data_IF_327138375134
#
_entry.id   IF_327138375134
#
_cell.length_a   1.000
_cell.length_b   1.000
_cell.length_c   1.000
_cell.angle_alpha   90.00
_cell.angle_beta   90.00
_cell.angle_gamma   90.00
#
_symmetry.space_group_name_H-M   'P 1'
#
loop_
_entity.id
_entity.type
_entity.pdbx_description
1 polymer ?
#
# COMPACT_ATOMS: atom_id res chain seq x y z
N UNK A 1 -19.23 9.95 6.77
CA UNK A 1 -20.25 10.26 5.45
C UNK A 1 -19.08 10.33 4.46
N UNK A 2 -19.37 9.51 3.41
CA UNK A 2 -18.64 8.64 1.96
C UNK A 2 -19.02 9.71 1.15
N UNK A 3 -17.40 10.26 0.71
CA UNK A 3 -17.66 10.84 -0.58
C UNK A 3 -17.31 9.82 -1.76
N UNK A 4 -17.69 9.35 -3.01
CA UNK A 4 -17.17 8.50 -3.98
C UNK A 4 -16.46 9.71 -4.82
N UNK A 5 -16.09 9.49 -5.80
CA UNK A 5 -15.01 10.25 -6.53
C UNK A 5 -14.87 9.07 -7.72
N UNK A 6 -15.62 10.11 -8.91
CA UNK A 6 -16.14 8.46 -10.25
C UNK A 6 -15.57 10.19 -11.39
N UNK A 7 -14.30 9.86 -12.26
CA UNK A 7 -13.95 10.76 -13.42
C UNK A 7 -14.57 10.12 -14.48
N UNK A 8 -15.53 10.72 -14.91
CA UNK A 8 -17.25 10.33 -16.26
C UNK A 8 -16.18 10.28 -17.28
N UNK A 9 -16.53 9.10 -17.56
CA UNK A 9 -16.62 8.67 -19.16
C UNK A 9 -17.75 8.09 -19.34
N UNK A 10 -17.53 7.25 -21.21
CA UNK A 10 -18.45 6.58 -21.50
C UNK A 10 -18.85 5.30 -20.90
N UNK A 11 -18.45 4.86 -19.83
CA UNK A 11 -18.33 3.82 -19.04
C UNK A 11 -18.45 3.80 -17.40
N UNK A 12 -18.56 4.44 -16.56
CA UNK A 12 -18.80 5.27 -15.81
C UNK A 12 -20.19 5.40 -14.91
N UNK A 13 -21.20 5.22 -15.98
CA UNK A 13 -22.76 5.48 -15.39
C UNK A 13 -22.91 3.55 -15.38
N UNK A 14 -22.43 2.87 -15.94
CA UNK A 14 -23.08 1.59 -15.00
C UNK A 14 -22.36 0.93 -13.87
N UNK A 15 -20.93 1.84 -13.86
CA UNK A 15 -20.07 1.68 -12.19
C UNK A 15 -21.20 2.63 -11.26
N UNK A 16 -21.26 3.70 -11.65
CA UNK A 16 -22.57 4.43 -10.15
C UNK A 16 -23.72 3.58 -10.29
N UNK A 17 -24.19 3.16 -10.97
CA UNK A 17 -25.71 2.18 -10.88
C UNK A 17 -24.93 0.73 -10.07
N UNK A 18 -24.03 0.18 -10.21
CA UNK A 18 -23.64 -0.92 -9.36
C UNK A 18 -23.19 -0.07 -8.16
N UNK A 19 -22.56 1.12 -7.96
CA UNK A 19 -22.17 1.51 -6.66
C UNK A 19 -22.97 1.92 -5.63
N UNK A 20 -24.22 3.17 -6.73
CA UNK A 20 -25.61 2.96 -5.45
C UNK A 20 -26.22 2.86 -4.48
N UNK A 21 -26.96 1.66 -4.79
CA UNK A 21 -27.45 0.58 -3.80
C UNK A 21 -26.80 0.39 -2.73
N UNK A 22 -24.85 0.37 -2.69
CA UNK A 22 -23.85 -0.63 -1.74
C UNK A 22 -23.83 0.97 -1.19
N UNK A 23 -23.85 2.30 -1.66
CA UNK A 23 -23.31 2.93 -0.39
C UNK A 23 -24.16 3.35 0.76
N UNK A 24 -23.83 4.04 1.83
CA UNK A 24 -24.29 4.44 2.71
C UNK A 24 -25.19 5.65 2.85
N UNK A 25 -26.41 5.61 3.69
CA UNK A 25 -27.22 7.00 3.58
C UNK A 25 -26.44 8.32 4.03
N UNK A 26 -26.55 9.11 3.17
CA UNK A 26 -26.06 10.45 3.04
C UNK A 26 -24.41 10.67 2.03
N UNK A 27 -23.92 9.41 1.61
CA UNK A 27 -22.78 9.42 0.88
C UNK A 27 -23.08 10.33 -0.15
N UNK A 28 -22.29 10.87 -1.20
CA UNK A 28 -22.34 11.89 -2.91
C UNK A 28 -21.17 10.76 -3.63
N UNK A 29 -21.76 10.95 -4.55
CA UNK A 29 -20.72 10.94 -5.98
C UNK A 29 -20.68 12.11 -6.63
N UNK A 30 -19.48 12.88 -6.70
CA UNK A 30 -19.03 13.39 -7.32
C UNK A 30 -17.63 13.21 -8.34
N UNK A 31 -17.86 14.48 -9.56
CA UNK A 31 -17.35 14.30 -10.57
C UNK A 31 -16.18 14.85 -10.18
N UNK A 32 -14.79 13.97 -10.10
CA UNK A 32 -13.66 15.14 -9.94
C UNK A 32 -12.75 16.53 -10.84
N UNK A 33 -13.27 16.26 -12.03
CA UNK A 33 -13.40 17.59 -12.97
C UNK A 33 -14.66 18.96 -12.60
N UNK A 34 -15.70 18.36 -11.36
CA UNK A 34 -16.19 19.86 -10.75
C UNK A 34 -15.16 20.05 -9.69
N UNK A 35 -14.16 19.91 -9.13
CA UNK A 35 -13.26 19.95 -8.47
C UNK A 35 -13.00 18.85 -7.22
N UNK A 36 -11.59 19.21 -6.35
CA UNK A 36 -11.56 18.39 -5.17
C UNK A 36 -11.42 19.03 -3.86
N UNK A 37 -11.89 20.64 -3.99
CA UNK A 37 -11.81 21.58 -2.83
C UNK A 37 -13.07 20.72 -1.69
N UNK A 38 -12.70 21.23 -0.59
CA UNK A 38 -13.21 20.69 0.84
C UNK A 38 -13.14 19.07 1.14
N UNK A 39 -12.43 18.41 0.73
CA UNK A 39 -12.66 16.85 0.83
C UNK A 39 -11.45 16.46 2.28
N UNK A 40 -11.13 17.34 2.85
CA UNK A 40 -10.48 17.58 4.03
C UNK A 40 -11.24 16.49 5.25
N UNK A 41 -10.57 15.36 5.42
CA UNK A 41 -10.57 14.79 6.74
C UNK A 41 -12.02 13.54 6.62
N UNK A 42 -12.32 13.00 5.09
CA UNK A 42 -13.66 12.57 4.67
C UNK A 42 -12.61 11.20 4.45
N UNK A 43 -14.29 10.15 4.32
CA UNK A 43 -13.92 8.68 4.13
C UNK A 43 -14.10 9.09 2.40
N UNK A 44 -13.26 8.84 1.28
CA UNK A 44 -13.25 8.78 -0.07
C UNK A 44 -13.27 7.21 -0.95
N UNK A 45 -14.08 6.96 -1.99
CA UNK A 45 -14.02 6.07 -2.56
C UNK A 45 -13.56 6.72 -4.02
N UNK A 46 -12.39 6.25 -4.24
CA UNK A 46 -12.16 6.18 -6.14
C UNK A 46 -12.62 5.23 -6.75
N UNK A 47 -13.70 5.46 -7.87
CA UNK A 47 -14.39 4.86 -8.34
C UNK A 47 -13.61 5.30 -10.13
N UNK A 48 -13.18 4.24 -10.83
CA UNK A 48 -12.60 4.47 -11.73
C UNK A 48 -12.79 3.39 -13.02
N UNK A 49 -13.80 3.85 -14.02
CA UNK A 49 -13.85 2.58 -15.10
C UNK A 49 -13.26 2.76 -16.27
N UNK A 50 -12.74 1.84 -16.98
CA UNK A 50 -11.84 2.15 -18.17
C UNK A 50 -12.53 2.09 -19.30
N UNK A 51 -12.41 2.40 -20.56
CA UNK A 51 -12.67 1.98 -21.79
C UNK A 51 -11.86 0.61 -22.49
N UNK A 52 -11.87 0.45 -23.73
CA UNK A 52 -11.64 -0.51 -23.98
C UNK A 52 -10.06 -0.41 -24.35
N UNK A 53 -9.09 0.95 -24.91
CA UNK A 53 -7.94 1.17 -24.38
C UNK A 53 -7.15 0.76 -23.20
N UNK A 54 -8.02 0.65 -22.08
CA UNK A 54 -7.53 0.66 -20.66
C UNK A 54 -7.66 1.99 -20.28
N UNK A 55 -7.86 3.27 -20.77
CA UNK A 55 -7.91 4.29 -19.89
C UNK A 55 -9.24 4.79 -19.43
N UNK A 56 -9.19 6.04 -18.84
CA UNK A 56 -10.07 7.40 -18.72
C UNK A 56 -9.48 8.61 -18.42
N UNK A 57 -9.61 9.47 -19.35
CA UNK A 57 -9.18 10.75 -19.20
C UNK A 57 -9.52 11.72 -18.19
N UNK A 58 -10.47 11.70 -17.64
CA UNK A 58 -11.10 12.34 -16.74
C UNK A 58 -10.09 12.04 -15.48
N UNK A 59 -9.78 10.57 -15.14
CA UNK A 59 -9.16 9.86 -13.96
C UNK A 59 -7.54 10.52 -14.13
N UNK A 60 -7.64 11.08 -15.39
CA UNK A 60 -5.46 11.80 -15.74
C UNK A 60 -5.41 12.74 -15.08
N UNK A 61 -6.89 13.72 -15.44
CA UNK A 61 -6.91 15.16 -15.05
C UNK A 61 -6.95 15.14 -13.61
N UNK A 62 -7.76 13.98 -12.89
CA UNK A 62 -7.73 13.71 -11.32
C UNK A 62 -6.47 13.58 -10.67
N UNK A 63 -5.53 13.04 -11.70
CA UNK A 63 -4.52 12.37 -11.04
C UNK A 63 -3.04 13.98 -11.26
N UNK A 64 -3.35 14.38 -12.37
CA UNK A 64 -2.61 15.72 -12.58
C UNK A 64 -2.99 16.68 -11.52
N UNK A 65 -3.66 16.78 -10.79
CA UNK A 65 -4.45 18.04 -9.49
C UNK A 65 -3.84 17.12 -8.28
N UNK A 66 -3.57 15.80 -8.10
CA UNK A 66 -3.83 15.08 -7.05
C UNK A 66 -1.91 15.14 -7.00
N UNK A 67 -1.06 14.88 -8.33
CA UNK A 67 0.37 15.54 -7.74
C UNK A 67 0.37 16.77 -7.90
N UNK A 68 -0.26 17.44 -8.06
CA UNK A 68 0.33 19.24 -7.98
C UNK A 68 0.05 19.32 -6.27
N UNK A 69 -0.18 18.77 -5.54
CA UNK A 69 -0.79 19.38 -3.84
C UNK A 69 -0.37 18.21 -3.10
N UNK A 70 0.10 18.69 -1.73
CA UNK A 70 0.93 17.52 -0.83
C UNK A 70 -0.22 17.51 0.50
N UNK A 71 -1.26 18.35 -0.13
CA UNK A 71 -2.42 18.22 1.28
C UNK A 71 -3.96 18.58 0.70
N UNK A 72 -3.85 18.47 -0.41
CA UNK A 72 -5.67 18.59 -0.87
C UNK A 72 -6.38 17.48 -0.11
N UNK A 73 -6.01 16.06 0.52
CA UNK A 73 -6.53 15.20 0.59
C UNK A 73 -6.26 15.30 2.13
N UNK A 74 -5.70 15.98 2.59
CA UNK A 74 -5.21 16.03 4.24
C UNK A 74 -6.07 15.18 5.15
N UNK A 75 -5.93 14.48 6.20
CA UNK A 75 -6.80 14.11 7.01
C UNK A 75 -7.87 12.24 6.22
N UNK A 76 -8.21 12.92 5.21
CA UNK A 76 -8.58 11.73 4.35
C UNK A 76 -8.20 10.05 4.31
N UNK A 77 -9.17 9.02 4.50
CA UNK A 77 -9.19 7.71 4.50
C UNK A 77 -9.46 7.36 3.25
N UNK A 78 -9.31 6.29 2.18
CA UNK A 78 -9.81 5.99 1.04
C UNK A 78 -9.53 4.59 0.88
N UNK A 79 -10.73 4.10 -0.17
CA UNK A 79 -10.49 2.74 -0.60
C UNK A 79 -10.63 2.90 -2.79
N UNK A 80 -10.43 1.94 -3.08
CA UNK A 80 -10.24 1.86 -4.76
C UNK A 80 -11.41 1.10 -5.36
N UNK A 81 -11.76 1.67 -6.23
CA UNK A 81 -12.51 0.38 -7.36
C UNK A 81 -12.19 0.70 -8.57
N UNK A 82 -11.61 -0.15 -9.40
CA UNK A 82 -11.37 0.27 -10.60
C UNK A 82 -12.00 -1.26 -11.16
N UNK A 83 -13.12 -0.73 -12.81
CA UNK A 83 -13.67 -1.64 -13.42
C UNK A 83 -12.38 -1.14 -14.75
N UNK A 84 -12.51 -2.33 -15.83
CA UNK A 84 -11.74 -2.57 -16.92
C UNK A 84 -12.50 -3.82 -17.63
N UNK A 85 -12.88 -2.91 -19.34
CA UNK A 85 -12.82 -3.54 -20.30
C UNK A 85 -12.30 -5.01 -20.78
N UNK A 86 -10.90 -4.69 -20.29
CA UNK A 86 -10.24 -5.43 -20.82
C UNK A 86 -9.37 -6.47 -19.82
N UNK A 87 -8.58 -7.02 -19.61
CA UNK A 87 -7.56 -7.75 -18.41
C UNK A 87 -6.48 -7.09 -17.95
N UNK A 88 -6.16 -5.88 -18.53
CA UNK A 88 -4.71 -5.48 -17.93
C UNK A 88 -5.48 -3.92 -17.30
N UNK A 89 -4.32 -2.88 -17.09
CA UNK A 89 -4.65 -1.62 -16.39
C UNK A 89 -5.20 -1.54 -15.37
N UNK A 90 -6.53 -2.41 -14.92
CA UNK A 90 -6.59 -1.87 -13.95
C UNK A 90 -6.52 -1.59 -12.33
N UNK A 91 -4.96 -2.50 -12.21
CA UNK A 91 -4.34 -2.66 -11.11
C UNK A 91 -3.33 -1.48 -11.07
N UNK A 92 -2.54 -1.26 -12.16
CA UNK A 92 -1.84 -0.26 -12.67
C UNK A 92 -2.05 1.44 -12.31
N UNK A 93 -3.70 1.46 -12.66
CA UNK A 93 -4.20 2.77 -12.57
C UNK A 93 -4.59 2.51 -10.85
N UNK A 94 -5.16 1.87 -10.01
CA UNK A 94 -5.35 1.89 -9.03
C UNK A 94 -3.87 2.25 -8.03
N UNK A 95 -2.74 1.56 -8.64
CA UNK A 95 -1.53 1.78 -7.73
C UNK A 95 -1.14 3.38 -7.99
N UNK A 96 -0.81 3.54 -9.20
CA UNK A 96 -0.92 5.40 -9.68
C UNK A 96 -1.87 5.89 -8.77
N UNK A 97 -3.50 5.44 -8.74
CA UNK A 97 -4.11 6.15 -7.95
C UNK A 97 -3.20 6.64 -6.63
N UNK A 98 -3.44 5.54 -6.00
CA UNK A 98 -3.06 5.19 -4.53
C UNK A 98 -1.87 5.79 -4.46
N UNK A 99 -0.78 6.26 -4.76
CA UNK A 99 0.42 6.91 -4.78
C UNK A 99 -0.08 7.73 -4.49
N UNK A 100 -0.48 8.72 -6.04
CA UNK A 100 -0.44 10.35 -6.05
C UNK A 100 -1.73 10.69 -4.96
N UNK A 101 -2.23 9.71 -4.68
CA UNK A 101 -3.46 10.51 -4.06
C UNK A 101 -2.71 10.29 -2.18
N UNK A 102 -2.15 9.34 -1.98
CA UNK A 102 -1.09 9.87 -0.75
C UNK A 102 -0.44 10.80 -0.32
N UNK A 103 0.58 11.45 -1.75
CA UNK A 103 1.28 11.77 -1.81
C UNK A 103 0.67 13.15 -1.70
N UNK A 104 -0.62 13.09 -1.33
CA UNK A 104 -1.66 14.69 -1.70
C UNK A 104 -2.42 14.54 -0.18
N UNK A 105 -2.20 13.56 0.64
CA UNK A 105 -2.27 13.87 2.33
C UNK A 105 -3.52 12.10 2.68
N UNK A 106 -3.79 11.70 1.44
CA UNK A 106 -4.75 10.52 1.73
C UNK A 106 -4.26 9.22 2.50
N UNK A 107 -4.15 8.67 3.63
CA UNK A 107 -4.26 7.68 3.84
C UNK A 107 -5.28 6.66 3.16
N UNK A 108 -5.16 5.22 3.01
CA UNK A 108 -5.42 4.37 2.01
C UNK A 108 -5.81 3.06 3.21
N UNK A 109 -7.03 2.41 3.37
CA UNK A 109 -6.97 0.75 4.42
C UNK A 109 -6.34 -0.01 3.56
N UNK A 110 -6.37 -0.99 4.57
CA UNK A 110 -5.76 -2.20 4.16
C UNK A 110 -6.45 -3.38 3.36
N UNK A 111 -5.88 -3.72 2.13
CA UNK A 111 -6.70 -4.00 1.00
C UNK A 111 -7.19 -3.14 0.09
N UNK A 112 -7.17 -1.57 -0.02
CA UNK A 112 -8.35 -1.02 -0.38
C UNK A 112 -8.83 -1.06 -1.80
N UNK A 113 -8.42 -2.30 -2.77
CA UNK A 113 -8.45 -1.79 -3.78
C UNK A 113 -9.81 -3.24 -4.47
N UNK A 114 -10.71 -3.47 -4.61
CA UNK A 114 -11.64 -3.89 -5.40
C UNK A 114 -11.32 -3.84 -7.53
N UNK A 115 -11.07 -4.64 -7.65
CA UNK A 115 -10.48 -4.64 -9.05
C UNK A 115 -11.15 -5.35 -9.78
N UNK A 116 -12.05 -4.75 -11.18
CA UNK A 116 -13.15 -5.82 -12.13
C UNK A 116 -12.31 -5.95 -13.53
N UNK A 117 -11.68 -7.08 -13.68
CA UNK A 117 -10.95 -7.23 -15.19
C UNK A 117 -11.96 -7.54 -15.81
N UNK A 118 -11.97 -7.62 -17.49
CA UNK A 118 -13.49 -7.81 -18.42
C UNK A 118 -14.00 -9.41 -18.05
N UNK A 119 -13.90 -9.93 -18.04
CA UNK A 119 -13.81 -11.42 -17.63
C UNK A 119 -13.60 -11.53 -16.33
N UNK A 120 -13.60 -11.11 -15.21
CA UNK A 120 -13.74 -11.35 -14.07
C UNK A 120 -12.80 -12.44 -13.46
N UNK A 121 -12.21 -13.41 -14.15
CA UNK A 121 -11.29 -14.12 -13.46
C UNK A 121 -10.06 -13.94 -12.25
N UNK A 122 -9.94 -13.07 -12.29
CA UNK A 122 -9.37 -12.69 -10.94
C UNK A 122 -10.37 -12.92 -9.20
N UNK A 123 -11.21 -13.23 -9.59
CA UNK A 123 -12.45 -13.36 -8.85
C UNK A 123 -12.92 -14.82 -8.23
N UNK A 124 -12.41 -15.96 -9.79
CA UNK A 124 -11.98 -17.22 -9.53
C UNK A 124 -12.26 -17.61 -8.50
N UNK A 125 -10.61 -17.40 -7.87
CA UNK A 125 -10.65 -18.20 -6.27
C UNK A 125 -11.61 -17.81 -5.45
N UNK A 126 -12.00 -16.78 -5.15
CA UNK A 126 -12.77 -16.23 -4.33
C UNK A 126 -14.22 -16.69 -4.39
N UNK A 127 -14.90 -17.16 -5.83
CA UNK A 127 -16.10 -17.82 -6.08
C UNK A 127 -16.04 -19.31 -5.85
N UNK A 128 -14.50 -19.42 -5.85
CA UNK A 128 -14.48 -20.92 -5.48
C UNK A 128 -14.57 -21.20 -4.18
N UNK A 129 -14.06 -20.35 -3.30
CA UNK A 129 -13.75 -20.82 -2.30
C UNK A 129 -15.37 -20.60 -1.24
N UNK A 130 -16.26 -19.27 -1.81
CA UNK A 130 -17.23 -19.21 -1.80
C UNK A 130 -18.82 -19.55 -2.22
N UNK A 131 -18.21 -21.04 -3.08
CA UNK A 131 -19.45 -21.82 -3.81
C UNK A 131 -20.32 -20.90 -4.15
N UNK A 132 -19.60 -20.02 -4.85
CA UNK A 132 -20.41 -19.10 -5.60
C UNK A 132 -20.19 -18.75 -7.41
N UNK A 133 -20.57 -17.74 -8.01
CA UNK A 133 -19.57 -17.47 -9.17
C UNK A 133 -19.36 -16.34 -9.58
N UNK A 134 -18.01 -15.57 -9.75
CA UNK A 134 -17.25 -14.57 -10.27
C UNK A 134 -17.90 -13.18 -10.07
N UNK A 135 -18.34 -12.96 -10.55
CA UNK A 135 -19.78 -11.98 -10.17
C UNK A 135 -20.09 -11.95 -8.92
N UNK A 136 -20.69 -12.99 -8.53
CA UNK A 136 -21.48 -12.43 -7.04
C UNK A 136 -20.38 -12.42 -6.04
N UNK A 137 -19.41 -12.86 -6.46
CA UNK A 137 -17.65 -13.09 -5.57
C UNK A 137 -17.42 -11.52 -5.81
N UNK A 138 -17.68 -10.57 -6.78
CA UNK A 138 -17.24 -9.22 -7.00
C UNK A 138 -17.95 -8.16 -6.61
N UNK A 139 -19.48 -8.21 -6.21
CA UNK A 139 -20.02 -7.56 -5.56
C UNK A 139 -20.31 -8.03 -4.14
N UNK A 140 -20.23 -9.07 -3.26
CA UNK A 140 -19.42 -9.18 -2.47
C UNK A 140 -18.32 -8.60 -1.73
N UNK A 141 -17.36 -8.61 -2.44
CA UNK A 141 -15.97 -7.92 -2.31
C UNK A 141 -15.85 -6.20 -2.49
N UNK A 142 -16.91 -5.76 -3.12
CA UNK A 142 -17.35 -4.20 -2.98
C UNK A 142 -18.27 -3.77 -2.18
N UNK A 143 -19.08 -4.67 -1.46
CA UNK A 143 -20.22 -4.37 -0.57
C UNK A 143 -19.10 -4.28 0.89
N UNK A 144 -18.07 -5.43 0.90
CA UNK A 144 -17.37 -5.41 2.07
C UNK A 144 -16.54 -4.67 2.08
N UNK A 145 -15.52 -3.85 0.81
CA UNK A 145 -14.91 -2.94 0.69
C UNK A 145 -15.40 -1.63 1.15
N UNK A 146 -16.85 -1.12 0.96
CA UNK A 146 -17.59 -0.01 1.32
C UNK A 146 -17.55 -0.39 3.04
N UNK A 147 -18.30 -1.24 3.25
CA UNK A 147 -18.53 -1.01 4.55
C UNK A 147 -17.17 -1.46 5.72
N UNK A 148 -16.26 -1.30 5.36
CA UNK A 148 -14.67 -1.62 5.69
C UNK A 148 -14.61 -0.36 5.71
N UNK A 149 -14.62 0.70 4.90
CA UNK A 149 -14.26 2.00 4.52
C UNK A 149 -15.02 2.64 5.73
N UNK A 150 -16.46 2.72 5.42
CA UNK A 150 -17.52 3.12 6.35
C UNK A 150 -17.29 3.18 7.53
N UNK A 151 -17.17 2.05 8.09
CA UNK A 151 -16.62 1.51 9.78
C UNK A 151 -14.83 1.75 9.78
N UNK A 152 -14.43 2.37 9.13
CA UNK A 152 -12.93 2.38 9.45
C UNK A 152 -12.61 3.52 10.52
N UNK A 153 -12.08 3.07 11.23
CA UNK A 153 -11.57 3.65 12.39
C UNK A 153 -10.01 4.17 12.34
N UNK A 154 -9.51 4.99 13.44
CA UNK A 154 -7.82 4.82 13.12
C UNK A 154 -6.55 4.22 13.85
N UNK A 155 -6.10 3.14 13.40
CA UNK A 155 -5.87 2.39 14.53
C UNK A 155 -4.99 2.55 15.60
N UNK A 156 -4.54 2.09 16.76
CA UNK A 156 -4.00 2.38 18.27
C UNK A 156 -2.76 3.16 17.71
N UNK A 157 -2.13 4.50 18.67
CA UNK A 157 -0.73 4.79 18.39
C UNK A 157 0.57 3.70 18.47
N UNK A 158 1.18 3.96 17.43
CA UNK A 158 2.22 3.33 17.31
C UNK A 158 3.44 3.26 18.38
N UNK A 159 3.84 2.34 18.78
CA UNK A 159 5.23 1.37 19.85
C UNK A 159 5.75 0.40 19.31
N UNK A 160 5.55 -0.21 18.61
CA UNK A 160 6.53 -1.02 18.10
C UNK A 160 6.71 -1.11 16.36
N UNK A 161 7.90 -0.65 16.08
CA UNK A 161 8.52 -0.12 15.34
C UNK A 161 9.20 -1.06 14.41
N UNK A 162 8.87 -1.93 13.26
CA UNK A 162 9.85 -3.31 12.61
C UNK A 162 10.48 -2.48 11.57
N UNK A 163 12.07 -1.91 11.44
CA UNK A 163 12.46 -1.60 10.46
C UNK A 163 13.02 -3.09 9.43
N UNK A 164 12.82 -3.25 8.12
CA UNK A 164 13.40 -4.40 7.27
C UNK A 164 13.84 -3.71 6.34
N UNK A 165 15.38 -4.11 6.27
CA UNK A 165 16.55 -4.07 5.00
C UNK A 165 17.29 -5.19 4.60
N UNK A 166 17.82 -5.24 3.38
CA UNK A 166 18.46 -6.01 3.20
C UNK A 166 20.24 -5.27 2.69
N UNK A 167 20.15 -4.37 2.89
CA UNK A 167 21.33 -3.06 3.15
C UNK A 167 22.41 -4.23 4.20
N UNK A 168 23.98 -4.21 4.05
CA UNK A 168 24.82 -4.92 4.83
C UNK A 168 26.10 -3.98 4.65
N UNK A 169 26.36 -3.05 4.21
CA UNK A 169 27.11 -2.17 4.41
C UNK A 169 27.08 -0.40 5.12
N UNK A 170 27.74 -0.25 6.01
CA UNK A 170 27.91 0.64 7.17
C UNK A 170 27.71 1.99 6.23
N UNK A 171 27.81 1.98 4.73
CA UNK A 171 27.94 3.39 4.06
C UNK A 171 26.91 3.45 2.87
N UNK A 172 25.85 2.62 3.21
CA UNK A 172 24.55 2.56 2.53
C UNK A 172 23.85 4.32 3.13
N UNK A 173 23.91 4.53 2.08
CA UNK A 173 22.80 5.96 2.16
C UNK A 173 21.04 5.61 2.99
N UNK A 174 20.12 4.54 2.46
CA UNK A 174 19.34 4.14 2.94
C UNK A 174 19.33 4.02 4.83
N UNK A 175 20.25 3.25 4.90
CA UNK A 175 20.83 3.17 5.88
C UNK A 175 20.97 4.52 7.09
N UNK A 176 21.87 5.29 6.44
CA UNK A 176 22.39 6.73 6.98
C UNK A 176 20.61 7.57 7.16
N UNK A 177 19.92 7.60 5.99
CA UNK A 177 18.31 8.28 6.08
C UNK A 177 17.57 7.67 7.36
N UNK A 178 17.77 5.92 7.72
CA UNK A 178 16.79 5.37 8.22
C UNK A 178 17.47 5.78 9.79
N UNK A 179 18.96 5.94 10.02
CA UNK A 179 19.49 6.56 11.49
C UNK A 179 19.12 8.14 11.75
N UNK A 180 19.11 8.76 11.09
CA UNK A 180 18.61 10.34 11.26
C UNK A 180 17.04 9.91 11.21
N UNK A 181 16.01 9.20 10.77
CA UNK A 181 14.76 9.17 11.01
C UNK A 181 14.78 8.41 12.70
N UNK A 182 15.46 7.61 13.08
CA UNK A 182 15.39 7.02 14.33
C UNK A 182 15.73 7.68 15.21
N UNK A 183 16.60 8.47 14.89
CA UNK A 183 17.44 9.66 15.79
C UNK A 183 16.36 11.04 16.53
N UNK A 184 15.16 11.24 15.68
CA UNK A 184 14.16 11.55 15.73
C UNK A 184 12.50 11.36 16.20
N UNK A 185 12.82 9.52 16.74
CA UNK A 185 11.61 9.06 17.19
C UNK A 185 11.53 9.18 18.89
N UNK A 186 10.63 9.45 19.50
CA UNK A 186 10.24 9.23 20.59
C UNK A 186 11.30 8.25 21.68
N UNK A 187 11.55 8.06 22.45
CA UNK A 187 12.48 7.54 23.75
C UNK A 187 11.57 5.97 23.82
N UNK A 188 10.28 5.98 23.78
CA UNK A 188 9.42 5.21 24.31
C UNK A 188 8.84 4.29 23.44
N UNK A 189 9.49 5.10 21.88
CA UNK A 189 9.26 3.71 20.85
C UNK A 189 10.01 2.46 20.75
N UNK A 190 9.63 1.24 20.72
CA UNK A 190 10.31 0.43 20.67
C UNK A 190 10.64 0.24 19.09
N UNK A 191 12.02 -0.05 18.70
CA UNK A 191 12.50 -0.16 17.23
C UNK A 191 13.29 -1.47 17.32
N UNK A 192 12.56 -2.28 16.31
CA UNK A 192 13.57 -3.59 16.17
C UNK A 192 13.58 -3.72 14.68
N UNK A 193 15.20 -3.88 14.25
CA UNK A 193 15.71 -3.81 13.06
C UNK A 193 16.21 -5.40 12.59
N UNK A 194 15.69 -5.93 11.38
CA UNK A 194 16.19 -6.74 10.65
C UNK A 194 16.47 -7.05 9.55
N UNK A 195 18.17 -7.45 9.40
CA UNK A 195 18.16 -7.21 7.93
C UNK A 195 18.50 -8.58 7.63
N UNK A 196 17.96 -8.73 6.29
CA UNK A 196 17.59 -9.80 5.39
C UNK A 196 18.99 -9.98 4.53
N UNK A 197 19.79 -10.85 5.24
CA UNK A 197 21.36 -10.80 4.04
C UNK A 197 21.10 -11.35 3.15
N UNK A 198 22.18 -11.23 1.85
CA UNK A 198 22.18 -12.31 1.41
C UNK A 198 22.52 -13.61 1.66
N UNK A 199 22.15 -14.67 0.91
CA UNK A 199 22.18 -16.10 1.43
C UNK A 199 21.35 -16.13 2.51
N UNK A 200 20.73 -16.03 3.10
CA UNK A 200 20.08 -15.99 3.93
C UNK A 200 18.58 -16.35 3.96
N UNK A 201 18.04 -15.78 3.21
CA UNK A 201 16.52 -15.80 2.75
C UNK A 201 16.43 -16.44 1.09
N UNK A 202 15.38 -17.84 1.86
CA UNK A 202 14.79 -18.43 0.52
C UNK A 202 13.79 -17.86 -0.23
N UNK A 203 13.64 -17.86 -1.65
CA UNK A 203 11.80 -17.26 -2.24
C UNK A 203 10.91 -18.24 -1.64
N UNK A 204 10.02 -17.55 -2.10
CA UNK A 204 8.74 -18.22 -2.21
C UNK A 204 8.75 -19.11 -3.60
N UNK A 205 8.60 -20.38 -3.56
CA UNK A 205 8.58 -21.19 -4.43
C UNK A 205 7.57 -21.52 -4.71
N UNK A 206 6.12 -20.96 -4.51
CA UNK A 206 4.90 -21.01 -5.37
C UNK A 206 3.90 -22.31 -4.66
N UNK A 207 4.23 -22.87 -3.45
CA UNK A 207 3.48 -24.25 -3.10
C UNK A 207 2.16 -23.68 -3.42
N UNK A 208 1.08 -24.88 -3.34
CA UNK A 208 -0.11 -24.68 -3.62
C UNK A 208 -0.98 -24.50 -2.17
N UNK A 209 -2.13 -23.80 -2.67
CA UNK A 209 -3.03 -23.12 -1.82
C UNK A 209 -2.93 -23.34 -0.47
N UNK A 210 -3.65 -24.65 -0.50
CA UNK A 210 -3.80 -26.06 0.32
C UNK A 210 -2.29 -26.03 1.27
N UNK A 211 -1.03 -26.19 0.53
CA UNK A 211 0.21 -26.56 1.34
C UNK A 211 0.59 -25.05 1.64
N UNK A 212 0.10 -24.39 1.64
CA UNK A 212 0.40 -22.83 1.43
C UNK A 212 -0.28 -22.34 3.45
N UNK A 213 -1.61 -22.84 2.83
CA UNK A 213 -2.30 -22.72 4.09
C UNK A 213 -2.09 -23.70 5.27
N UNK A 214 -2.02 -25.04 5.75
CA UNK A 214 -1.40 -25.58 6.20
C UNK A 214 -0.33 -25.53 6.80
N UNK A 215 1.21 -25.09 6.32
CA UNK A 215 1.96 -24.38 7.15
C UNK A 215 1.86 -23.02 7.80
N UNK A 216 1.07 -22.25 7.02
CA UNK A 216 0.38 -21.12 7.51
C UNK A 216 -0.50 -21.35 9.13
N UNK A 217 -0.86 -22.16 9.19
CA UNK A 217 -1.82 -22.17 10.32
C UNK A 217 -1.38 -22.91 11.34
N UNK A 218 0.34 -23.61 11.24
CA UNK A 218 0.94 -23.81 11.91
C UNK A 218 2.04 -23.04 12.74
N UNK A 219 1.99 -21.49 12.16
CA UNK A 219 2.25 -20.48 12.36
C UNK A 219 3.82 -19.94 11.48
N UNK A 220 3.83 -20.96 10.16
CA UNK A 220 5.29 -20.73 9.91
C UNK A 220 5.17 -20.94 8.23
N UNK A 221 6.15 -21.38 7.60
CA UNK A 221 6.38 -21.96 6.07
C UNK A 221 7.25 -22.42 5.97
N UNK A 222 7.07 -23.73 5.49
CA UNK A 222 7.79 -24.88 4.57
C UNK A 222 9.32 -24.74 4.71
N UNK A 223 9.49 -23.34 4.40
CA UNK A 223 10.99 -23.14 4.01
C UNK A 223 11.42 -22.69 5.18
N UNK A 224 10.87 -22.60 5.96
CA UNK A 224 11.37 -21.95 7.43
C UNK A 224 12.52 -20.91 7.47
N UNK A 225 13.42 -20.80 8.21
CA UNK A 225 14.60 -19.79 8.48
C UNK A 225 14.29 -18.91 8.86
N UNK A 226 15.17 -17.65 8.93
CA UNK A 226 14.85 -15.93 9.26
C UNK A 226 13.44 -15.69 8.98
N UNK A 227 12.75 -15.76 8.12
CA UNK A 227 11.40 -15.67 7.90
C UNK A 227 10.66 -16.14 9.27
N UNK A 228 10.53 -17.25 9.65
CA UNK A 228 9.74 -18.16 10.18
C UNK A 228 10.34 -17.44 11.71
N UNK A 229 11.38 -17.41 12.02
CA UNK A 229 12.48 -17.56 12.97
C UNK A 229 12.14 -16.33 13.64
N UNK A 230 12.28 -15.16 13.06
CA UNK A 230 12.14 -13.77 13.40
C UNK A 230 11.81 -13.16 12.63
N UNK A 231 11.26 -12.74 11.71
CA UNK A 231 10.43 -12.23 10.69
C UNK A 231 9.23 -12.09 11.45
N UNK A 232 8.37 -13.19 10.99
CA UNK A 232 6.82 -13.36 11.40
C UNK A 232 6.40 -12.73 12.46
N UNK A 233 7.41 -13.67 14.22
CA UNK A 233 7.11 -13.02 14.83
C UNK A 233 7.50 -11.50 15.24
N UNK A 234 8.04 -10.96 14.28
CA UNK A 234 8.14 -9.15 14.71
C UNK A 234 7.25 -8.82 13.92
N UNK A 235 6.79 -9.18 12.84
CA UNK A 235 5.80 -8.20 12.58
C UNK A 235 4.40 -8.63 13.04
N UNK A 236 4.21 -9.64 13.72
CA UNK A 236 2.85 -9.92 14.20
C UNK A 236 2.87 -9.03 15.88
N UNK A 237 4.12 -8.58 15.94
CA UNK A 237 4.28 -7.58 17.61
C UNK A 237 4.48 -5.84 17.05
N UNK A 238 4.56 -5.52 15.39
CA UNK A 238 4.52 -4.28 15.68
C UNK A 238 3.65 -3.39 15.22
N UNK A 239 3.39 -3.05 15.39
CA UNK A 239 2.51 -1.81 15.00
C UNK A 239 2.98 -0.58 13.43
N UNK A 240 3.89 -0.35 13.40
CA UNK A 240 4.50 -0.08 12.07
C UNK A 240 5.54 -0.80 11.27
N UNK A 241 5.60 -1.15 9.93
CA UNK A 241 6.62 -1.93 9.25
C UNK A 241 7.26 -0.78 8.35
N UNK A 242 8.31 -0.27 8.81
CA UNK A 242 8.82 0.54 7.83
C UNK A 242 10.14 0.00 6.89
N UNK A 243 10.35 -0.22 5.87
CA UNK A 243 10.78 -0.50 4.41
C UNK A 243 11.96 0.00 4.55
N UNK A 244 12.86 0.21 4.24
CA UNK A 244 14.27 0.41 3.89
C UNK A 244 14.60 -0.05 2.66
N UNK A 245 14.65 0.51 1.26
CA UNK A 245 14.46 0.58 0.06
C UNK A 245 16.00 1.16 -0.71
N UNK A 246 16.83 0.47 -0.88
CA UNK A 246 17.76 0.88 -1.94
C UNK A 246 17.46 0.23 -3.38
N UNK A 247 16.94 1.36 -4.47
CA UNK A 247 16.83 1.21 -5.57
C UNK A 247 17.84 0.41 -6.14
N UNK A 248 17.69 -0.96 -7.15
CA UNK A 248 18.20 -2.10 -7.70
C UNK A 248 17.63 -2.10 -8.92
N UNK A 249 17.87 -1.18 -10.15
CA UNK A 249 17.40 -1.49 -11.79
C UNK A 249 15.96 -1.04 -11.49
N UNK A 250 15.18 0.06 -10.82
CA UNK A 250 13.70 0.24 -10.43
C UNK A 250 13.18 -0.79 -10.03
N UNK A 251 13.64 -1.49 -9.12
CA UNK A 251 12.76 -3.20 -8.43
C UNK A 251 13.57 -2.91 -6.55
N UNK A 252 12.51 -3.67 -5.92
CA UNK A 252 13.29 -3.89 -5.03
C UNK A 252 14.45 -5.08 -4.45
N UNK A 253 15.45 -4.70 -3.94
CA UNK A 253 16.16 -6.13 -3.24
C UNK A 253 15.75 -7.36 -3.71
N UNK A 254 16.47 -8.25 -3.92
CA UNK A 254 15.97 -9.81 -4.11
C UNK A 254 15.48 -10.27 -2.57
N UNK A 255 16.23 -10.06 -1.51
CA UNK A 255 15.72 -10.09 0.02
C UNK A 255 14.45 -9.42 0.24
N UNK A 256 14.39 -8.56 0.22
CA UNK A 256 13.17 -7.73 0.66
C UNK A 256 12.04 -8.54 -0.45
N UNK A 257 12.04 -8.42 -1.73
CA UNK A 257 11.16 -9.24 -2.13
C UNK A 257 10.62 -10.63 -1.63
N UNK A 258 11.94 -11.42 -1.84
CA UNK A 258 11.30 -12.47 -0.82
C UNK A 258 10.67 -12.63 0.24
N UNK A 259 11.41 -11.45 1.01
CA UNK A 259 10.31 -11.42 2.65
C UNK A 259 8.83 -11.12 1.80
N UNK A 260 8.49 -10.13 0.90
CA UNK A 260 7.31 -10.28 0.38
C UNK A 260 6.24 -11.08 0.39
N UNK A 261 7.10 -12.16 -0.29
CA UNK A 261 6.48 -13.28 -1.06
C UNK A 261 5.92 -14.12 0.01
N UNK A 262 6.75 -14.52 1.05
CA UNK A 262 6.76 -14.60 1.70
C UNK A 262 5.92 -14.84 3.14
N UNK A 263 5.11 -13.50 2.98
CA UNK A 263 4.80 -13.14 4.28
C UNK A 263 3.17 -13.53 3.71
N UNK A 264 2.86 -14.03 2.41
CA UNK A 264 2.01 -14.75 2.02
C UNK A 264 1.51 -15.55 2.64
N UNK A 265 2.13 -16.41 3.90
CA UNK A 265 1.87 -17.39 4.43
C UNK A 265 1.61 -16.76 5.82
N UNK A 266 1.90 -15.77 6.44
CA UNK A 266 1.32 -14.79 7.86
C UNK A 266 0.10 -14.43 7.70
N UNK A 267 0.08 -13.98 6.49
CA UNK A 267 -1.15 -13.36 5.76
C UNK A 267 -2.72 -14.41 5.44
N UNK A 268 -2.24 -15.57 5.38
CA UNK A 268 -3.13 -16.73 5.59
C UNK A 268 -3.81 -16.93 6.81
N UNK A 269 -3.49 -16.52 7.84
CA UNK A 269 -3.98 -16.25 9.40
C UNK A 269 -4.10 -15.35 10.02
N UNK A 270 -4.00 -13.84 9.20
CA UNK A 270 -3.20 -12.78 10.41
C UNK A 270 -4.06 -11.68 8.89
N UNK A 271 -4.88 -11.18 9.21
CA UNK A 271 -4.62 -9.46 8.59
C UNK A 271 -4.10 -8.02 9.27
N UNK A 272 -3.25 -7.34 8.27
CA UNK A 272 -2.17 -6.72 9.05
C UNK A 272 -3.30 -5.46 9.22
N UNK A 273 -4.66 -5.48 9.04
CA UNK A 273 -5.40 -3.66 8.73
C UNK A 273 -5.20 -2.46 10.34
N UNK A 274 -4.59 -3.11 11.26
CA UNK A 274 -4.12 -2.72 12.25
C UNK A 274 -2.85 -2.21 12.21
N UNK A 275 -1.82 -2.47 11.43
CA UNK A 275 -0.62 -2.30 11.18
C UNK A 275 -0.26 -0.84 9.60
N UNK A 276 0.97 -0.06 10.15
CA UNK A 276 1.03 0.41 9.20
C UNK A 276 2.04 0.50 8.55
N UNK A 277 2.20 0.67 7.36
CA UNK A 277 3.22 0.66 6.13
C UNK A 277 4.25 1.72 6.27
N UNK A 278 5.16 2.16 6.24
CA UNK A 278 6.11 3.22 5.59
C UNK A 278 7.27 2.39 5.20
N UNK A 279 7.79 3.84 4.22
CA UNK A 279 9.08 3.77 3.53
C UNK A 279 9.93 4.26 3.48
N UNK A 280 11.39 3.96 3.42
CA UNK A 280 12.58 4.96 3.17
C UNK A 280 12.98 4.45 1.82
N UNK A 281 13.12 5.56 0.73
CA UNK A 281 13.55 4.67 -0.92
C UNK A 281 14.72 5.72 -0.81
N UNK A 282 16.23 4.97 -1.24
CA UNK A 282 16.65 5.81 -2.05
C UNK A 282 17.45 4.99 -3.02
N UNK A 283 17.36 6.20 -4.35
CA UNK A 283 17.34 5.85 -5.54
C UNK A 283 19.30 6.40 -5.99
N UNK A 284 19.76 6.06 -7.11
CA UNK A 284 21.05 6.31 -7.68
C UNK A 284 20.74 7.41 -7.86
N UNK A 285 19.84 7.68 -9.07
CA UNK A 285 19.05 8.10 -10.03
C UNK A 285 17.99 8.35 -9.87
N UNK A 286 16.66 7.89 -10.67
CA UNK A 286 15.36 8.53 -10.23
C UNK A 286 15.08 7.18 -10.09
N UNK A 287 13.07 6.72 -10.54
CA UNK A 287 12.42 5.89 -9.62
C UNK A 287 12.05 5.26 -8.45
N UNK A 288 12.77 6.60 -7.49
CA UNK A 288 11.99 6.38 -6.36
C UNK A 288 10.71 5.56 -6.25
N UNK A 289 9.38 6.43 -6.89
CA UNK A 289 8.22 6.26 -7.05
C UNK A 289 7.73 5.25 -7.40
N UNK A 290 9.21 4.44 -8.66
CA UNK A 290 8.41 2.73 -9.16
C UNK A 290 8.27 2.26 -7.20
N UNK A 291 9.60 2.30 -6.59
CA UNK A 291 9.58 1.42 -5.52
C UNK A 291 8.55 1.10 -4.84
N UNK A 292 8.26 2.82 -4.60
CA UNK A 292 6.76 3.45 -3.48
C UNK A 292 5.72 2.15 -4.18
N UNK A 293 5.31 2.49 -5.54
CA UNK A 293 4.37 1.90 -5.86
C UNK A 293 4.33 -0.02 -6.02
N UNK A 294 5.54 -0.25 -6.03
CA UNK A 294 6.24 -1.59 -5.35
C UNK A 294 5.22 -1.73 -4.24
N UNK A 295 5.98 -1.07 -3.07
CA UNK A 295 5.22 -1.79 -1.89
C UNK A 295 3.94 -1.51 -1.91
N UNK A 296 3.39 -0.51 -1.93
CA UNK A 296 1.90 -0.42 -2.57
C UNK A 296 1.13 -1.65 -3.13
N UNK A 297 1.21 -2.04 -3.83
CA UNK A 297 0.91 -3.16 -4.54
C UNK A 297 1.13 -4.47 -3.59
N UNK A 298 2.38 -4.67 -3.33
CA UNK A 298 2.95 -5.72 -2.37
C UNK A 298 2.31 -5.87 -1.03
N UNK A 299 1.95 -4.42 -0.42
CA UNK A 299 2.03 -4.86 1.40
C UNK A 299 0.84 -4.07 1.05
N UNK A 300 0.25 -3.15 0.98
CA UNK A 300 -1.12 -2.38 1.14
C UNK A 300 -2.06 -3.14 0.61
N UNK A 301 -1.97 -2.93 -0.42
CA UNK A 301 -3.12 -4.19 -1.58
C UNK A 301 -3.20 -5.58 -1.62
N UNK A 302 -2.32 -6.40 -1.86
CA UNK A 302 -1.95 -7.48 -1.07
C UNK A 302 -1.63 -8.43 -0.06
N UNK A 303 -1.22 -7.45 1.14
CA UNK A 303 -1.17 -7.69 2.71
C UNK A 303 -2.20 -7.07 3.87
N UNK A 304 -3.05 -6.57 3.01
CA UNK A 304 -3.40 -5.79 3.97
C UNK A 304 -2.75 -4.88 5.03
N UNK A 305 -1.72 -3.62 5.17
CA UNK A 305 -1.28 -2.90 6.30
C UNK A 305 -1.68 -1.81 5.27
N UNK A 306 -2.42 -0.86 6.39
CA UNK A 306 -2.73 0.54 6.18
C UNK A 306 -1.79 0.89 5.69
N UNK A 307 -2.00 2.15 5.02
CA UNK A 307 -0.99 3.30 4.17
C UNK A 307 -1.44 4.58 4.94
N UNK A 308 -0.39 4.92 5.57
CA UNK A 308 -0.59 6.53 5.96
C UNK A 308 -0.81 7.56 5.16
N UNK A 309 -0.90 8.90 5.43
CA UNK A 309 -0.99 9.87 4.44
C UNK A 309 0.97 10.02 4.61
N UNK A 310 1.21 9.83 3.19
CA UNK A 310 2.99 10.37 3.03
C UNK A 310 3.62 9.07 3.47
N UNK A 311 3.27 8.10 3.21
CA UNK A 311 3.83 6.73 3.63
C UNK A 311 5.81 6.39 3.64
N UNK A 312 6.34 6.80 2.50
CA UNK A 312 7.55 7.05 1.79
C UNK A 312 7.84 8.38 1.98
N UNK A 313 9.22 8.49 2.77
CA UNK A 313 10.49 9.57 2.73
C UNK A 313 11.13 8.75 0.99
N UNK A 314 11.06 9.97 0.07
CA UNK A 314 11.85 9.69 -1.50
C UNK A 314 13.34 10.46 -1.97
N UNK A 315 14.27 9.93 -1.40
CA UNK A 315 15.29 10.74 -2.09
C UNK A 315 16.32 10.07 -3.16
N UNK A 316 17.23 10.92 -3.73
CA UNK A 316 18.17 10.54 -4.67
C UNK A 316 19.54 10.74 -4.27
N UNK A 317 20.54 9.88 -4.08
CA UNK A 317 21.65 9.65 -3.57
C UNK A 317 22.66 8.85 -3.97
N UNK A 318 23.51 9.23 -5.41
CA UNK A 318 24.27 7.86 -5.53
C UNK A 318 25.35 7.41 -5.16
N UNK A 319 26.55 8.87 -4.76
CA UNK A 319 27.53 8.00 -3.92
C UNK A 319 27.35 7.65 -2.31
N UNK A 320 28.49 6.98 -1.80
CA UNK A 320 28.39 6.74 -0.38
C UNK A 320 28.62 7.61 0.32
N UNK A 321 27.69 7.95 1.26
CA UNK A 321 27.69 9.27 2.11
C UNK A 321 26.66 10.25 1.31
N UNK A 322 27.04 10.33 0.29
CA UNK A 322 26.09 11.45 -0.35
C UNK A 322 25.04 12.20 0.14
N UNK A 323 24.18 11.22 0.67
CA UNK A 323 22.44 11.65 1.45
C UNK A 323 22.84 12.54 2.52
N UNK A 324 23.81 12.44 3.67
CA UNK A 324 23.85 13.48 4.87
C UNK A 324 23.93 14.88 3.96
N UNK A 325 24.76 14.94 2.99
CA UNK A 325 24.81 16.15 2.14
C UNK A 325 23.82 16.80 1.42
N UNK A 326 22.66 16.06 1.23
CA UNK A 326 21.95 16.76 0.99
C UNK A 326 21.28 17.90 1.76
N UNK A 327 20.31 19.20 0.67
CA UNK A 327 20.15 20.39 1.78
C UNK A 327 18.86 19.76 2.46
N UNK A 328 18.52 19.93 3.52
CA UNK A 328 17.37 20.07 4.10
C UNK A 328 16.97 18.05 4.51
N UNK A 329 18.07 17.59 4.55
CA UNK A 329 17.68 16.21 4.73
C UNK A 329 17.14 15.85 6.07
N UNK A 330 17.92 16.57 7.26
CA UNK A 330 17.47 16.61 8.76
C UNK A 330 16.18 17.12 8.98
N UNK A 331 15.31 18.07 8.39
CA UNK A 331 14.39 17.96 8.85
C UNK A 331 13.34 17.23 8.11
N UNK A 332 13.89 16.97 7.13
CA UNK A 332 13.06 15.82 6.24
C UNK A 332 12.18 14.40 6.78
N UNK A 333 13.86 14.27 7.44
CA UNK A 333 14.05 12.75 8.37
C UNK A 333 13.32 12.85 10.14
N UNK A 334 13.82 14.38 10.44
CA UNK A 334 13.00 14.63 11.41
C UNK A 334 11.33 14.50 11.22
N UNK A 335 10.50 15.32 10.27
CA UNK A 335 9.31 15.53 10.03
C UNK A 335 8.91 14.20 9.56
N UNK A 336 9.64 12.89 9.20
CA UNK A 336 8.92 11.81 8.71
C UNK A 336 8.88 10.77 9.83
N UNK A 337 9.89 11.27 11.11
CA UNK A 337 9.80 10.64 12.46
C UNK A 337 8.64 11.44 13.36
N UNK A 338 8.29 12.51 13.04
CA UNK A 338 7.40 12.97 13.77
C UNK A 338 5.94 12.18 13.25
N UNK A 339 5.63 12.01 11.75
CA UNK A 339 4.76 11.44 11.30
C UNK A 339 4.41 10.32 12.11
N UNK A 340 5.58 8.93 11.90
CA UNK A 340 5.52 7.76 12.26
C UNK A 340 5.49 7.75 14.01
N UNK A 341 5.64 9.08 14.24
CA UNK A 341 5.40 8.72 15.83
C UNK A 341 3.79 9.23 16.35
N UNK A 342 2.79 10.11 15.19
CA UNK A 342 1.76 10.84 15.80
C UNK A 342 0.45 9.71 15.36
N UNK A 343 0.56 8.37 13.88
CA UNK A 343 0.23 7.58 13.46
C UNK A 343 -0.03 6.55 14.29
#
# INVERSE_FOLDING_TARGET
MLTVLLPENDRSAALRQLLEPLLPAGSEIRDPDAGLDGLHSRRLLFAVALDEGGCNMAYYRMLSRLRRSSDLLEGCTAGCIVTGVGEFYTKDVARDMVFAANQAGCGFIGRPLVEATGSLRNFRTQAQIGGTDEVTAFHAALAELIARLDAWEKPAPIRNVLALHASQRATSNTLALWELVKAGLPADMEVQEICLRNGTMADCNGCSYTACLHFGEQGGCFYGGPMVDEVYPAVRRCDALVMLCANYNDALAANLTACVNRLTALFRQTRMYDKRLFGLIVSGYSGGDLLARQLISALNMNKSFFLPPHFCLLETANERGSLIKLPGIEDQALSFARQLAQD
#
